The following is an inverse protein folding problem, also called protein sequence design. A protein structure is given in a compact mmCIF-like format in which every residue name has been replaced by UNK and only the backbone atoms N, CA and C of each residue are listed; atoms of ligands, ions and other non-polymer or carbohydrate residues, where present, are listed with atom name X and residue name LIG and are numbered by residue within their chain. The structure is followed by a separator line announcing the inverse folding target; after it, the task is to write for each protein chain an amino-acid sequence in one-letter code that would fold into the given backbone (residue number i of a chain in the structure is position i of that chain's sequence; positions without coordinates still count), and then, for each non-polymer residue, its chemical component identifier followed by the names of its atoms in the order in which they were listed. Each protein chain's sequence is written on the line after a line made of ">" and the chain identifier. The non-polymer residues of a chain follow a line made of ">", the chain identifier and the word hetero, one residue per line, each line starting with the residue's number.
data_IF_935949534490
#
_entry.id   IF_935949534490
#
_cell.length_a   1.000
_cell.length_b   1.000
_cell.length_c   1.000
_cell.angle_alpha   90.00
_cell.angle_beta   90.00
_cell.angle_gamma   90.00
#
_symmetry.space_group_name_H-M   'P 1'
#
loop_
_entity.id
_entity.type
_entity.pdbx_description
1 polymer ?
#
# COMPACT_ATOMS: atom_id res chain seq x y z
N UNK A 1 -24.56 6.60 -2.30
CA UNK A 1 -23.14 5.79 -2.25
C UNK A 1 -22.13 6.08 -0.79
N UNK A 2 -21.69 5.34 -0.56
CA UNK A 2 -20.05 5.62 0.71
C UNK A 2 -19.78 6.23 0.35
N UNK A 3 -19.62 7.13 1.34
CA UNK A 3 -18.50 8.07 1.11
C UNK A 3 -17.13 7.81 1.27
N UNK A 4 -15.88 8.08 0.33
CA UNK A 4 -14.66 6.93 0.39
C UNK A 4 -13.79 8.02 0.55
N UNK A 5 -13.06 8.39 1.47
CA UNK A 5 -11.67 9.06 2.26
C UNK A 5 -10.53 8.88 0.81
N UNK A 6 -9.88 10.16 0.82
CA UNK A 6 -8.90 9.94 0.44
C UNK A 6 -7.75 9.15 0.95
N UNK A 7 -6.66 8.67 0.27
CA UNK A 7 -6.14 7.45 1.07
C UNK A 7 -4.81 8.34 1.73
N UNK A 8 -4.41 9.43 0.25
CA UNK A 8 -3.30 10.05 0.87
C UNK A 8 -3.35 11.87 2.07
N UNK A 9 -4.72 12.11 2.09
CA UNK A 9 -4.89 13.38 2.94
C UNK A 9 -6.51 12.68 3.62
N UNK A 10 -6.78 12.00 4.22
CA UNK A 10 -7.78 11.44 4.44
C UNK A 10 -9.15 12.42 4.21
N UNK A 11 -8.89 13.10 3.29
CA UNK A 11 -10.53 14.23 3.40
C UNK A 11 -11.56 12.95 2.22
N UNK A 12 -12.28 13.00 2.99
CA UNK A 12 -13.95 12.52 2.56
C UNK A 12 -14.43 13.32 1.04
N UNK A 13 -13.44 14.75 0.20
CA UNK A 13 -14.04 15.28 -0.12
C UNK A 13 -13.46 14.88 -1.59
N UNK A 14 -13.97 13.42 -2.22
CA UNK A 14 -13.90 12.56 -3.60
C UNK A 14 -14.63 12.53 -4.38
N UNK A 15 -14.59 12.44 -5.24
CA UNK A 15 -15.28 12.02 -6.61
C UNK A 15 -15.22 10.73 -7.62
N UNK A 16 -15.80 10.48 -8.13
CA UNK A 16 -15.90 9.36 -9.36
C UNK A 16 -15.06 9.63 -10.60
N UNK A 17 -13.79 8.97 -10.75
CA UNK A 17 -13.64 9.31 -11.99
C UNK A 17 -14.24 8.76 -13.56
N UNK A 18 -14.55 8.92 -14.21
CA UNK A 18 -15.32 9.30 -15.31
C UNK A 18 -14.47 9.17 -16.80
N UNK A 19 -14.60 7.63 -17.33
CA UNK A 19 -13.37 7.65 -18.70
C UNK A 19 -14.21 7.59 -19.61
N UNK A 20 -13.69 8.12 -21.04
CA UNK A 20 -14.08 7.54 -22.63
C UNK A 20 -14.29 8.84 -22.79
N UNK A 21 -15.43 9.14 -23.80
CA UNK A 21 -15.91 9.88 -24.77
C UNK A 21 -17.24 10.96 -24.12
N UNK A 22 -17.11 11.63 -22.99
CA UNK A 22 -18.47 12.09 -22.68
C UNK A 22 -18.98 12.90 -23.58
N UNK A 23 -20.66 12.89 -23.66
CA UNK A 23 -21.25 13.99 -24.31
C UNK A 23 -21.39 15.58 -22.97
N UNK A 24 -20.88 16.48 -23.72
CA UNK A 24 -20.82 17.62 -22.51
C UNK A 24 -22.70 18.30 -22.27
N UNK A 25 -23.29 17.37 -21.47
CA UNK A 25 -24.55 18.39 -20.92
C UNK A 25 -24.50 18.96 -20.15
N UNK A 26 -25.50 19.96 -19.81
CA UNK A 26 -25.71 20.99 -18.82
C UNK A 26 -25.58 20.86 -17.54
N UNK A 27 -25.66 19.25 -17.54
CA UNK A 27 -25.80 18.19 -16.01
C UNK A 27 -23.92 17.75 -15.52
N UNK A 28 -23.80 17.32 -16.36
CA UNK A 28 -22.14 17.11 -16.39
C UNK A 28 -20.97 18.36 -16.38
N UNK A 29 -21.59 19.38 -17.14
CA UNK A 29 -20.76 20.82 -16.83
C UNK A 29 -20.71 20.88 -15.28
N UNK A 30 -21.93 20.74 -14.84
CA UNK A 30 -22.52 21.40 -13.34
C UNK A 30 -21.78 19.81 -12.40
N UNK A 31 -21.45 19.40 -12.76
CA UNK A 31 -21.19 18.15 -11.91
C UNK A 31 -19.71 18.14 -11.75
N UNK A 32 -18.61 18.35 -13.06
CA UNK A 32 -17.58 18.94 -13.06
C UNK A 32 -17.52 20.05 -12.25
N UNK A 33 -18.20 21.42 -12.47
CA UNK A 33 -17.47 22.33 -11.59
C UNK A 33 -17.78 22.37 -10.00
N UNK A 34 -18.69 21.01 -9.57
CA UNK A 34 -18.82 21.17 -8.32
C UNK A 34 -18.36 19.73 -7.64
N UNK A 35 -16.99 19.59 -8.78
CA UNK A 35 -16.42 18.41 -8.25
C UNK A 35 -17.62 16.72 -7.35
N UNK A 36 -18.36 16.81 -8.64
CA UNK A 36 -19.18 15.66 -8.37
C UNK A 36 -18.62 14.56 -8.76
N UNK A 37 -17.93 14.85 -10.22
CA UNK A 37 -17.23 14.01 -11.37
C UNK A 37 -15.97 14.64 -11.81
N UNK A 38 -15.10 13.53 -11.70
CA UNK A 38 -13.83 14.09 -12.50
C UNK A 38 -13.56 13.34 -13.53
N UNK A 39 -12.62 14.04 -14.68
CA UNK A 39 -12.75 13.39 -16.15
C UNK A 39 -11.38 12.35 -15.95
N UNK A 40 -11.33 11.26 -16.55
CA UNK A 40 -10.46 10.26 -16.63
C UNK A 40 -9.91 10.33 -18.19
N UNK A 41 -8.86 9.18 -17.94
CA UNK A 41 -8.68 9.58 -20.19
C UNK A 41 -9.38 9.06 -20.71
N UNK A 42 -9.59 8.25 -22.10
CA UNK A 42 -10.31 7.96 -23.02
C UNK A 42 -10.59 6.70 -22.78
N UNK A 43 -9.34 5.71 -22.37
CA UNK A 43 -9.19 4.41 -22.61
C UNK A 43 -9.24 3.61 -20.55
N UNK A 44 -9.59 2.88 -20.80
CA UNK A 44 -9.38 2.19 -19.67
C UNK A 44 -8.42 1.08 -19.65
N UNK A 45 -7.64 0.98 -18.84
CA UNK A 45 -6.85 -0.88 -18.30
C UNK A 45 -7.29 -1.24 -16.70
N UNK A 46 -6.60 -1.86 -16.57
CA UNK A 46 -6.67 -2.92 -15.55
C UNK A 46 -6.48 -2.49 -14.32
N UNK A 47 -5.34 -1.26 -14.09
CA UNK A 47 -5.42 -0.69 -13.12
C UNK A 47 -5.28 0.90 -12.76
N UNK A 48 -6.72 1.27 -13.65
CA UNK A 48 -6.56 2.67 -13.40
C UNK A 48 -7.65 3.40 -12.41
N UNK A 49 -7.31 4.53 -12.18
CA UNK A 49 -7.83 5.02 -10.35
C UNK A 49 -9.39 5.12 -11.09
N UNK A 50 -9.95 4.92 -9.67
CA UNK A 50 -11.41 5.15 -10.00
C UNK A 50 -12.08 6.36 -9.32
N UNK A 51 -10.98 6.67 -8.66
CA UNK A 51 -11.32 8.25 -7.29
C UNK A 51 -10.29 9.02 -7.88
N UNK A 52 -11.10 10.63 -7.65
CA UNK A 52 -10.18 11.46 -7.60
C UNK A 52 -10.44 12.18 -6.38
N UNK A 53 -9.36 13.09 -5.79
CA UNK A 53 -9.65 13.49 -4.18
C UNK A 53 -9.02 15.34 -4.65
N UNK A 54 -10.70 16.03 -4.66
CA UNK A 54 -10.87 17.73 -4.89
C UNK A 54 -9.98 18.34 -3.55
N UNK A 55 -9.53 17.33 -2.58
CA UNK A 55 -8.50 18.60 -2.07
C UNK A 55 -7.02 18.33 -2.12
N UNK A 56 -6.64 17.57 -2.69
CA UNK A 56 -5.11 17.13 -3.47
C UNK A 56 -4.69 16.66 -4.48
N UNK A 57 -5.39 16.64 -4.71
CA UNK A 57 -5.43 16.49 -6.28
C UNK A 57 -5.02 14.81 -7.04
N UNK A 58 -5.16 14.00 -6.16
CA UNK A 58 -4.96 12.67 -6.61
C UNK A 58 -6.10 11.68 -7.01
N UNK A 59 -5.17 11.16 -8.02
CA UNK A 59 -6.10 10.24 -8.41
C UNK A 59 -6.01 8.50 -7.72
N UNK A 60 -6.88 8.10 -6.91
CA UNK A 60 -6.81 6.37 -6.80
C UNK A 60 -8.18 5.47 -6.65
N UNK A 61 -6.92 4.52 -6.48
CA UNK A 61 -7.92 3.75 -6.59
C UNK A 61 -8.64 2.82 -5.81
N UNK A 62 -10.00 2.89 -5.02
CA UNK A 62 -10.49 2.92 -3.95
C UNK A 62 -10.36 1.44 -3.91
N UNK A 63 -10.12 0.63 -4.29
CA UNK A 63 -10.21 -1.17 -4.15
C UNK A 63 -8.42 -1.11 -3.99
N UNK A 64 -7.44 -0.45 -4.12
CA UNK A 64 -6.19 -0.87 -3.97
C UNK A 64 -6.09 -1.50 -2.54
N UNK A 65 -4.86 -2.46 -2.85
CA UNK A 65 -4.83 -3.28 -1.19
C UNK A 65 -3.69 -2.33 -0.03
N UNK A 66 -4.12 -2.52 0.83
CA UNK A 66 -3.26 -2.36 1.81
C UNK A 66 -1.79 -2.82 1.57
N UNK A 67 -0.54 -2.49 1.58
CA UNK A 67 1.06 -3.17 1.56
C UNK A 67 1.38 -2.85 3.11
N UNK A 68 1.61 -3.50 3.68
CA UNK A 68 2.35 -3.50 5.36
C UNK A 68 3.90 -4.02 4.67
N UNK A 69 5.05 -3.42 5.07
CA UNK A 69 6.33 -3.59 4.87
C UNK A 69 6.93 -3.67 6.20
N UNK A 70 7.54 -5.10 7.19
CA UNK A 70 8.39 -5.26 7.68
C UNK A 70 10.02 -4.44 7.60
N UNK A 71 10.94 -4.34 8.29
CA UNK A 71 12.23 -3.66 8.37
C UNK A 71 13.17 -5.07 7.93
N UNK A 72 13.31 -5.73 9.24
CA UNK A 72 14.66 -7.07 9.71
C UNK A 72 14.54 -7.99 8.91
N UNK A 73 15.33 -8.14 8.12
CA UNK A 73 14.87 -9.93 7.07
C UNK A 73 14.11 -9.68 6.60
N UNK A 74 13.67 -9.05 6.20
CA UNK A 74 12.71 -8.06 4.77
C UNK A 74 13.93 -6.55 4.09
N UNK A 75 14.12 -5.71 4.11
CA UNK A 75 14.43 -4.67 3.51
C UNK A 75 15.90 -4.44 4.04
N UNK A 76 16.44 -5.00 5.44
CA UNK A 76 17.67 -5.26 5.42
C UNK A 76 17.67 -6.97 5.71
N UNK A 77 19.59 -6.83 5.24
CA UNK A 77 19.65 -8.65 5.64
C UNK A 77 20.52 -8.74 7.13
N UNK A 78 20.45 -7.92 7.41
CA UNK A 78 21.10 -7.59 8.83
C UNK A 78 21.48 -6.32 9.68
N UNK A 79 21.76 -5.89 10.73
CA UNK A 79 21.07 -4.35 10.97
C UNK A 79 22.10 -3.65 10.52
N UNK A 80 23.47 -4.15 8.98
CA UNK A 80 24.26 -3.05 8.60
C UNK A 80 24.02 -3.50 6.75
N UNK A 81 23.41 -4.06 6.69
CA UNK A 81 23.51 -4.29 5.21
C UNK A 81 21.56 -4.53 5.01
N UNK A 82 21.60 -4.05 3.78
CA UNK A 82 20.36 -3.42 2.85
C UNK A 82 20.48 -5.11 2.17
N UNK A 83 19.05 -5.49 2.09
CA UNK A 83 18.59 -6.80 1.45
C UNK A 83 19.03 -6.45 0.23
N UNK A 84 19.24 -7.41 -0.77
CA UNK A 84 19.63 -7.53 -2.34
C UNK A 84 17.99 -7.12 -2.99
N UNK A 85 18.53 -6.03 -3.80
CA UNK A 85 16.80 -5.53 -4.65
C UNK A 85 16.23 -4.46 -3.39
N UNK A 86 16.89 -4.28 -1.79
CA UNK A 86 15.46 -3.61 -1.02
C UNK A 86 15.28 -2.63 -1.97
N UNK A 87 15.94 -1.25 -2.69
CA UNK A 87 15.97 -0.39 -3.77
C UNK A 87 14.64 -0.62 -4.20
N UNK A 88 14.80 -0.85 -5.74
CA UNK A 88 14.26 -1.74 -6.15
C UNK A 88 12.45 -2.04 -6.18
N UNK A 89 12.77 -2.79 -4.86
CA UNK A 89 11.90 -3.19 -4.04
C UNK A 89 10.45 -2.16 -3.85
N UNK A 90 11.14 -1.50 -2.98
CA UNK A 90 10.77 -0.24 -2.01
C UNK A 90 10.00 0.87 -3.27
N UNK A 91 10.91 1.01 -4.47
CA UNK A 91 10.20 1.90 -5.52
C UNK A 91 9.43 1.23 -6.46
N UNK A 92 8.94 -0.45 -6.56
CA UNK A 92 8.25 -0.69 -7.25
C UNK A 92 7.10 -0.89 -6.59
N UNK A 93 7.20 -1.05 -5.05
CA UNK A 93 5.92 -1.10 -4.12
C UNK A 93 5.56 0.53 -4.00
N UNK A 94 5.56 1.69 -4.11
CA UNK A 94 5.88 2.77 -3.91
C UNK A 94 5.30 3.41 -5.55
N UNK A 95 5.36 2.83 -6.76
CA UNK A 95 5.19 2.99 -7.82
C UNK A 95 3.39 2.86 -7.88
N UNK A 96 3.26 1.61 -7.39
CA UNK A 96 2.26 0.17 -7.64
C UNK A 96 1.19 1.46 -6.34
N UNK A 97 1.55 1.78 -5.62
CA UNK A 97 0.80 1.78 -4.02
C UNK A 97 1.21 2.29 -3.15
N UNK A 98 1.27 3.88 -3.69
CA UNK A 98 1.70 5.21 -2.84
C UNK A 98 1.32 5.31 -1.99
N UNK A 99 -0.12 5.42 -2.21
CA UNK A 99 -1.19 6.09 -0.78
C UNK A 99 -1.42 5.03 0.45
N UNK A 100 -1.38 3.55 -0.18
CA UNK A 100 -1.86 2.44 0.93
C UNK A 100 -0.66 1.75 0.94
N UNK A 101 0.49 2.34 1.29
CA UNK A 101 1.87 1.53 1.73
C UNK A 101 2.23 1.88 3.49
N UNK A 102 2.38 1.31 4.19
CA UNK A 102 2.16 1.59 5.34
C UNK A 102 3.59 0.20 6.40
N UNK A 103 4.49 1.06 7.31
CA UNK A 103 5.59 0.12 7.99
C UNK A 103 4.30 -0.36 8.64
N UNK A 104 4.96 -1.92 8.85
CA UNK A 104 4.23 -2.86 9.73
C UNK A 104 5.58 -3.40 10.68
N UNK A 105 6.52 -3.14 11.63
CA UNK A 105 7.85 -3.36 12.09
C UNK A 105 7.59 -3.01 13.61
N UNK A 106 8.60 -4.13 13.90
CA UNK A 106 8.72 -3.31 15.32
C UNK A 106 9.18 -1.48 15.64
N UNK A 107 9.72 -0.78 14.62
CA UNK A 107 10.41 0.09 14.74
C UNK A 107 9.46 1.24 14.54
N UNK A 108 8.26 0.69 14.18
CA UNK A 108 7.19 1.75 14.04
C UNK A 108 5.99 1.36 14.17
N UNK A 109 5.41 2.58 15.91
CA UNK A 109 4.39 2.67 16.45
C UNK A 109 4.13 4.29 16.24
N UNK A 110 3.13 4.90 15.48
CA UNK A 110 2.54 6.14 15.65
C UNK A 110 3.25 6.97 14.27
N UNK A 111 4.38 6.83 14.53
CA UNK A 111 5.57 7.88 14.00
C UNK A 111 6.31 7.15 12.56
N UNK A 112 6.14 7.48 11.75
CA UNK A 112 7.48 7.11 10.72
C UNK A 112 8.39 7.67 10.26
N UNK A 113 8.68 8.65 11.10
CA UNK A 113 10.59 8.64 11.08
C UNK A 113 11.25 7.88 11.74
N UNK A 114 10.35 6.87 12.67
CA UNK A 114 11.33 6.63 13.81
C UNK A 114 12.07 5.11 12.30
N UNK A 115 11.35 4.34 11.72
CA UNK A 115 11.34 3.66 10.39
C UNK A 115 13.10 4.22 9.47
N UNK A 116 12.91 5.37 9.30
CA UNK A 116 13.32 6.22 8.41
C UNK A 116 14.80 6.54 9.39
N UNK A 117 14.63 7.05 10.64
CA UNK A 117 16.20 7.58 11.61
C UNK A 117 16.75 6.04 11.74
N UNK A 118 16.03 4.43 11.55
CA UNK A 118 16.51 3.42 11.89
C UNK A 118 17.30 3.23 10.77
N UNK A 119 16.54 3.21 9.30
CA UNK A 119 17.31 2.16 8.34
C UNK A 119 17.93 3.19 7.37
N UNK A 120 17.40 4.13 7.49
CA UNK A 120 17.61 5.59 6.17
C UNK A 120 19.20 5.94 6.13
N UNK A 121 19.84 5.29 6.65
CA UNK A 121 21.59 5.69 6.76
C UNK A 121 22.27 5.01 6.12
N UNK A 122 21.17 4.13 5.43
CA UNK A 122 21.91 2.74 4.82
C UNK A 122 21.46 2.74 3.52
N UNK A 123 20.79 3.88 3.27
CA UNK A 123 20.25 3.68 1.66
C UNK A 123 20.66 5.43 0.82
N UNK A 124 20.29 5.03 0.04
CA UNK A 124 20.82 6.93 -1.19
C UNK A 124 19.23 8.22 -0.80
N UNK A 125 19.75 8.85 -0.70
CA UNK A 125 18.63 9.93 -0.08
C UNK A 125 17.05 9.93 -0.90
N UNK A 126 17.32 9.46 -2.85
CA UNK A 126 16.34 9.16 -3.14
C UNK A 126 15.44 7.83 -2.90
N UNK A 127 16.13 7.06 -2.50
CA UNK A 127 15.13 5.72 -1.61
C UNK A 127 14.74 6.52 -0.35
N UNK A 128 15.23 6.96 0.51
CA UNK A 128 14.95 7.99 2.00
C UNK A 128 14.00 8.85 1.66
N UNK A 129 13.68 9.26 0.57
CA UNK A 129 12.57 10.42 -0.07
C UNK A 129 11.27 9.29 -0.54
N UNK A 130 11.49 8.72 -0.99
CA UNK A 130 10.57 7.07 -1.20
C UNK A 130 10.04 6.80 0.00
N UNK A 131 10.57 6.50 1.10
CA UNK A 131 10.80 5.52 2.15
C UNK A 131 9.19 7.20 3.07
N UNK A 132 9.48 7.96 2.60
CA UNK A 132 9.00 9.57 3.15
C UNK A 132 7.21 9.21 3.18
N UNK A 133 7.19 8.24 2.17
CA UNK A 133 5.82 8.35 1.52
C UNK A 133 4.81 7.15 2.47
N UNK A 134 5.72 5.91 2.94
CA UNK A 134 5.27 5.10 3.89
C UNK A 134 4.82 5.26 5.32
N UNK A 135 3.30 5.32 5.60
CA UNK A 135 2.81 5.43 6.36
C UNK A 135 3.30 4.67 7.62
N UNK A 136 2.80 5.22 8.53
CA UNK A 136 3.16 4.51 10.19
C UNK A 136 1.77 3.67 10.10
N UNK A 137 1.84 2.22 11.04
CA UNK A 137 0.94 1.89 12.19
C UNK A 137 0.95 2.37 13.20
N UNK A 138 0.35 1.81 14.21
CA UNK A 138 0.13 1.81 15.44
C UNK A 138 0.06 0.58 15.74
N UNK A 139 0.44 -0.51 16.55
CA UNK A 139 -0.16 -1.42 17.50
C UNK A 139 0.59 -1.79 18.34
N UNK A 140 -0.58 -2.32 18.98
CA UNK A 140 -0.55 -2.45 20.50
C UNK A 140 0.12 -3.83 20.95
N UNK A 141 -0.18 -4.73 21.01
CA UNK A 141 0.22 -6.04 21.41
C UNK A 141 0.82 -7.16 20.31
N UNK A 142 0.52 -6.96 19.12
CA UNK A 142 0.38 -7.88 18.21
C UNK A 142 0.42 -6.59 16.70
N UNK A 143 1.08 -6.97 15.52
CA UNK A 143 1.45 -6.17 14.57
C UNK A 143 0.48 -6.71 13.72
N UNK A 144 -0.61 -7.54 13.71
CA UNK A 144 -2.03 -7.74 12.89
C UNK A 144 -3.30 -7.14 13.86
N UNK A 145 -3.28 -6.82 14.34
CA UNK A 145 -3.98 -5.70 15.21
C UNK A 145 -3.91 -3.92 14.30
N UNK A 146 -2.85 -4.13 13.55
CA UNK A 146 -3.01 -2.57 12.82
C UNK A 146 -3.22 -3.03 11.40
N UNK A 147 -3.26 -4.10 10.97
CA UNK A 147 -3.86 -4.66 9.87
C UNK A 147 -5.38 -4.66 9.49
N UNK A 148 -5.93 -3.32 8.83
CA UNK A 148 -7.08 -3.23 7.93
C UNK A 148 -7.78 -4.54 7.54
N UNK A 149 -8.53 -5.32 8.05
CA UNK A 149 -8.88 -6.74 7.93
C UNK A 149 -10.25 -6.09 6.35
N UNK A 150 -10.77 -5.17 6.60
CA UNK A 150 -11.91 -4.80 5.60
C UNK A 150 -11.62 -4.46 4.28
N UNK A 151 -10.08 -4.42 3.81
CA UNK A 151 -9.53 -3.90 2.24
C UNK A 151 -8.38 -5.66 2.25
N UNK A 152 -8.51 -5.64 1.07
CA UNK A 152 -7.41 -6.53 0.59
C UNK A 152 -6.18 -5.67 1.04
N UNK A 153 -4.99 -6.61 1.21
CA UNK A 153 -3.51 -6.52 1.90
C UNK A 153 -2.25 -7.55 1.61
N UNK A 154 -1.42 -6.93 1.48
CA UNK A 154 -0.44 -7.76 1.56
C UNK A 154 0.61 -7.43 2.88
N UNK A 155 1.19 -8.45 3.51
CA UNK A 155 2.35 -8.05 4.58
C UNK A 155 3.16 -8.57 4.41
N UNK A 156 4.40 -7.77 3.31
CA UNK A 156 5.84 -8.68 4.08
C UNK A 156 6.99 -8.97 5.36
N UNK A 157 6.71 -9.61 5.81
CA UNK A 157 7.50 -10.47 7.12
C UNK A 157 8.38 -11.26 6.66
N UNK A 158 9.17 -11.19 7.34
CA UNK A 158 10.23 -12.51 7.58
C UNK A 158 9.89 -13.60 8.70
N UNK A 159 9.50 -13.19 9.75
CA UNK A 159 8.63 -14.00 11.00
C UNK A 159 7.27 -13.95 11.44
N UNK A 160 6.51 -15.01 10.89
CA UNK A 160 5.20 -14.91 11.15
C UNK A 160 5.31 -15.64 12.80
N UNK A 161 4.81 -15.10 13.64
CA UNK A 161 4.69 -15.40 15.04
C UNK A 161 3.01 -16.18 14.90
N UNK A 162 3.01 -16.77 16.01
CA UNK A 162 1.95 -18.25 16.36
C UNK A 162 0.52 -17.32 16.64
N UNK A 163 0.69 -16.15 17.29
CA UNK A 163 -0.50 -15.75 17.07
C UNK A 163 -0.93 -14.75 16.64
N UNK A 164 -0.44 -14.32 14.98
CA UNK A 164 -0.55 -13.94 14.44
C UNK A 164 -1.31 -14.55 13.23
N UNK A 165 -0.24 -16.04 12.88
CA UNK A 165 -0.68 -16.64 12.55
C UNK A 165 -1.85 -17.27 12.20
N UNK A 166 -2.49 -17.50 13.93
CA UNK A 166 -3.86 -18.15 14.15
C UNK A 166 -5.27 -16.66 13.64
N UNK A 167 -4.53 -15.59 13.56
CA UNK A 167 -5.50 -14.27 13.49
C UNK A 167 -5.52 -14.15 12.07
N UNK A 168 -4.51 -14.28 11.35
CA UNK A 168 -4.62 -14.56 9.65
C UNK A 168 -5.41 -15.60 8.95
N UNK A 169 -5.02 -16.97 9.73
CA UNK A 169 -6.02 -18.09 9.58
C UNK A 169 -7.81 -17.89 9.70
N UNK A 170 -7.54 -17.54 11.15
CA UNK A 170 -9.15 -17.40 11.42
C UNK A 170 -10.11 -16.55 10.71
N UNK A 171 -9.71 -15.07 9.88
CA UNK A 171 -9.45 -14.49 8.76
C UNK A 171 -9.60 -15.06 7.45
N UNK A 172 -9.00 -15.88 7.31
CA UNK A 172 -8.83 -16.88 6.04
C UNK A 172 -8.08 -16.01 4.77
N UNK A 173 -7.23 -15.59 5.26
CA UNK A 173 -6.00 -14.62 4.38
C UNK A 173 -4.66 -14.93 5.22
N UNK A 174 -4.48 -15.76 5.32
CA UNK A 174 -2.95 -16.47 6.03
C UNK A 174 -2.00 -15.88 4.43
N UNK A 175 -2.79 -16.65 3.36
CA UNK A 175 -1.74 -16.22 2.09
C UNK A 175 -1.55 -14.76 1.76
N UNK A 176 -1.97 -13.68 2.51
CA UNK A 176 -1.74 -12.38 2.11
C UNK A 176 -0.50 -11.78 2.77
N UNK A 177 -0.42 -12.81 3.87
CA UNK A 177 0.79 -12.76 4.51
C UNK A 177 2.01 -13.26 3.51
N UNK A 178 3.35 -12.88 2.89
CA UNK A 178 3.97 -13.07 2.41
C UNK A 178 5.37 -13.30 2.72
N UNK A 179 6.19 -14.34 3.15
CA UNK A 179 7.03 -14.75 3.52
C UNK A 179 8.51 -14.01 2.87
N UNK A 180 9.17 -13.53 3.30
CA UNK A 180 10.37 -13.23 3.08
C UNK A 180 11.44 -13.91 3.78
N UNK A 181 12.68 -14.79 3.15
CA UNK A 181 13.47 -15.66 3.15
C UNK A 181 14.80 -15.54 2.92
N UNK A 182 15.29 -13.91 3.41
CA UNK A 182 16.88 -14.09 2.70
C UNK A 182 17.54 -14.86 3.03
N UNK A 183 17.46 -15.55 4.01
CA UNK A 183 18.86 -16.99 4.76
C UNK A 183 18.77 -17.72 3.17
N UNK A 184 17.20 -18.25 2.76
CA UNK A 184 17.04 -19.22 1.97
C UNK A 184 17.39 -18.61 0.35
N UNK A 185 17.24 -17.33 0.40
CA UNK A 185 17.12 -16.92 -1.00
C UNK A 185 17.83 -15.57 -0.95
N UNK A 186 18.79 -15.30 -0.91
CA UNK A 186 19.48 -13.62 -0.66
C UNK A 186 18.90 -12.28 -2.11
N UNK A 187 18.16 -12.77 -3.02
CA UNK A 187 17.86 -12.13 -3.99
C UNK A 187 16.62 -12.30 -4.16
N UNK A 188 15.85 -13.01 -2.58
CA UNK A 188 14.19 -13.30 -2.38
C UNK A 188 13.33 -11.63 -3.03
N UNK A 189 13.30 -10.45 -2.73
CA UNK A 189 13.00 -9.35 -3.23
C UNK A 189 12.67 -9.31 -5.06
N UNK A 190 13.49 -9.58 -5.49
CA UNK A 190 13.75 -9.66 -7.18
C UNK A 190 12.35 -10.18 -8.12
N UNK A 191 12.33 -11.44 -6.75
CA UNK A 191 10.95 -12.12 -7.49
C UNK A 191 9.68 -11.63 -7.28
N UNK A 192 9.78 -10.62 -6.08
CA UNK A 192 8.36 -9.73 -5.74
C UNK A 192 8.59 -8.58 -6.94
N UNK A 193 9.94 -8.63 -7.56
CA UNK A 193 9.97 -7.22 -8.84
C UNK A 193 9.11 -7.76 -9.96
N UNK A 194 9.83 -8.97 -9.91
CA UNK A 194 9.54 -9.85 -11.41
C UNK A 194 7.65 -9.81 -11.72
N UNK A 195 7.73 -10.95 -10.59
CA UNK A 195 5.95 -11.08 -9.99
C UNK A 195 5.46 -10.70 -9.04
N UNK A 196 5.04 -9.22 -8.79
CA UNK A 196 4.37 -8.65 -7.34
C UNK A 196 3.15 -9.76 -7.18
N UNK A 197 3.23 -9.93 -6.21
CA UNK A 197 1.80 -10.83 -5.61
C UNK A 197 0.73 -10.41 -5.61
N UNK A 198 -0.66 -11.18 -5.80
CA UNK A 198 -2.34 -10.34 -5.61
C UNK A 198 -2.73 -10.97 -4.57
N UNK A 199 -3.59 -9.90 -3.66
CA UNK A 199 -3.78 -10.25 -2.24
C UNK A 199 -5.05 -11.13 -2.86
N UNK A 200 -5.21 -12.17 -1.63
CA UNK A 200 -6.56 -12.79 -1.70
C UNK A 200 -7.76 -11.55 -1.26
N UNK A 201 -9.02 -11.43 -2.04
CA UNK A 201 -9.75 -10.60 -1.72
C UNK A 201 -10.86 -11.96 -0.96
N UNK A 202 -11.48 -12.00 0.26
CA UNK A 202 -12.62 -12.49 1.11
C UNK A 202 -13.87 -12.11 0.15
N UNK A 203 -13.94 -11.03 0.04
CA UNK A 203 -15.39 -10.62 -0.79
C UNK A 203 -15.83 -11.25 -2.03
N UNK A 204 -15.11 -12.58 -2.72
CA UNK A 204 -15.33 -12.91 -3.61
C UNK A 204 -15.36 -14.39 -3.41
N UNK A 205 -15.74 -14.86 -2.28
CA UNK A 205 -15.68 -16.51 -1.20
C UNK A 205 -17.10 -16.61 -0.85
N UNK A 206 -18.23 -15.36 -1.11
CA UNK A 206 -19.40 -15.88 -0.48
C UNK A 206 -20.47 -15.86 -1.33
#
# INVERSE_FOLDING_TARGET
>A
MPQISCPNCDSANTCRIMYGMPDYTDKLEHELETGKVHLGGCILTDNDPNRHCNNCEVDFDSKAPNIYLDIDGVLLANDLTPANYAKEFIATVLERYPYTTYWLTTHCDGDASVPIQHIGHLFDAETVELMRQIKPTSWQTAKTRAIDFSRPFLWFDDDLFYEEKETLTKNGVLDNWIEVNLAKDPDHLARFIASFPLPLDVSITG
#
